data_IF_015507253669
#
_entry.id   IF_015507253669
#
_cell.length_a   1.000
_cell.length_b   1.000
_cell.length_c   1.000
_cell.angle_alpha   90.00
_cell.angle_beta   90.00
_cell.angle_gamma   90.00
#
_symmetry.space_group_name_H-M   'P 1'
#
loop_
_entity.id
_entity.type
_entity.pdbx_description
1 polymer ?
#
# COMPACT_ATOMS: atom_id res chain seq x y z
N UNK A 1 39.93 -26.65 13.99
CA UNK A 1 39.83 -27.67 12.72
C UNK A 1 38.40 -28.37 12.67
N UNK A 2 37.58 -27.41 12.19
CA UNK A 2 36.30 -27.93 11.84
C UNK A 2 35.76 -27.27 10.60
N UNK A 3 35.83 -28.17 9.61
CA UNK A 3 35.94 -27.92 7.87
C UNK A 3 35.24 -27.39 7.60
N UNK A 4 35.18 -26.20 6.99
CA UNK A 4 34.11 -25.39 5.95
C UNK A 4 33.74 -26.01 4.37
N UNK A 5 33.07 -26.93 5.34
CA UNK A 5 31.91 -27.22 3.67
C UNK A 5 31.41 -26.01 3.38
N UNK A 6 31.89 -24.97 2.51
CA UNK A 6 31.32 -24.47 1.23
C UNK A 6 30.74 -25.65 0.38
N UNK A 7 29.76 -26.00 0.42
CA UNK A 7 29.02 -26.71 -0.69
C UNK A 7 28.78 -25.93 -1.87
N UNK A 8 29.43 -26.66 -2.75
CA UNK A 8 29.34 -25.59 -4.26
C UNK A 8 27.61 -25.47 -4.86
N UNK A 9 27.90 -24.42 -5.72
CA UNK A 9 26.31 -23.70 -5.97
C UNK A 9 26.11 -24.66 -7.26
N UNK A 10 25.40 -25.50 -7.02
CA UNK A 10 24.43 -26.01 -7.87
C UNK A 10 23.50 -24.84 -8.02
N UNK A 11 23.04 -25.34 -9.55
CA UNK A 11 21.60 -24.09 -9.47
C UNK A 11 20.18 -24.65 -8.77
N UNK A 12 20.66 -24.09 -7.57
CA UNK A 12 19.43 -24.62 -6.83
C UNK A 12 18.15 -23.78 -7.21
N UNK A 13 17.27 -24.41 -7.44
CA UNK A 13 15.62 -23.52 -7.90
C UNK A 13 15.64 -22.73 -6.79
N UNK A 14 15.55 -22.12 -6.95
CA UNK A 14 15.35 -20.41 -6.16
C UNK A 14 13.98 -20.85 -5.41
N UNK A 15 14.01 -21.27 -4.04
CA UNK A 15 12.60 -21.70 -3.40
C UNK A 15 11.66 -21.02 -3.12
N UNK A 16 12.56 -19.31 -2.58
CA UNK A 16 11.39 -18.04 -3.06
C UNK A 16 10.89 -18.13 -3.73
N UNK A 17 11.09 -18.17 -5.28
CA UNK A 17 10.64 -17.59 -6.46
C UNK A 17 9.63 -18.68 -6.42
N UNK A 18 9.51 -20.21 -6.20
CA UNK A 18 8.76 -20.93 -6.46
C UNK A 18 7.55 -20.82 -5.44
N UNK A 19 7.99 -20.38 -4.39
CA UNK A 19 6.87 -19.99 -3.48
C UNK A 19 6.21 -18.56 -3.37
N UNK A 20 6.45 -17.86 -4.15
CA UNK A 20 5.73 -16.15 -5.10
C UNK A 20 4.76 -17.10 -6.31
N UNK A 21 5.74 -18.51 -7.04
CA UNK A 21 4.69 -18.63 -8.23
C UNK A 21 3.18 -19.07 -7.46
N UNK A 22 3.48 -20.30 -6.54
CA UNK A 22 2.87 -21.46 -5.99
C UNK A 22 1.94 -20.40 -5.05
N UNK A 23 2.11 -19.38 -4.07
CA UNK A 23 1.29 -18.43 -3.66
C UNK A 23 -0.24 -17.79 -4.58
N UNK A 24 0.92 -17.63 -5.80
CA UNK A 24 0.14 -16.34 -6.94
C UNK A 24 -0.77 -17.59 -7.66
N UNK A 25 -0.46 -18.61 -7.63
CA UNK A 25 -1.18 -19.67 -8.61
C UNK A 25 -2.21 -19.89 -7.43
N UNK A 26 -2.22 -19.77 -6.41
CA UNK A 26 -3.07 -20.64 -5.32
C UNK A 26 -4.24 -19.26 -5.45
N UNK A 27 -3.76 -18.00 -5.29
CA UNK A 27 -4.92 -17.00 -5.02
C UNK A 27 -5.61 -16.95 -6.22
N UNK A 28 -5.12 -16.86 -7.63
CA UNK A 28 -5.88 -16.77 -8.64
C UNK A 28 -6.85 -18.17 -8.72
N UNK A 29 -6.55 -19.73 -8.58
CA UNK A 29 -7.01 -20.80 -8.80
C UNK A 29 -8.63 -20.35 -7.98
N UNK A 30 -8.53 -20.12 -6.64
CA UNK A 30 -9.03 -19.40 -5.79
C UNK A 30 -10.65 -19.14 -6.45
N UNK A 31 -10.07 -17.81 -7.22
CA UNK A 31 -11.13 -17.30 -7.85
C UNK A 31 -12.24 -18.05 -8.56
N UNK A 32 -11.62 -19.31 -9.54
CA UNK A 32 -12.46 -19.84 -10.13
C UNK A 32 -13.17 -21.35 -9.39
N UNK A 33 -12.55 -21.78 -8.36
CA UNK A 33 -12.90 -22.50 -7.94
C UNK A 33 -13.73 -23.15 -6.78
N UNK A 34 -13.63 -21.55 -5.88
CA UNK A 34 -13.90 -21.70 -4.51
C UNK A 34 -15.54 -21.48 -4.91
N UNK A 35 -16.67 -22.35 -4.32
CA UNK A 35 -17.98 -22.16 -4.54
C UNK A 35 -18.90 -21.54 -4.47
N UNK A 36 -18.52 -20.72 -3.41
CA UNK A 36 -18.97 -18.64 -3.73
C UNK A 36 -17.84 -17.79 -3.83
N UNK A 37 -18.34 -17.05 -4.43
CA UNK A 37 -17.53 -16.00 -5.23
C UNK A 37 -17.43 -15.11 -3.82
N UNK A 38 -18.49 -14.59 -3.31
CA UNK A 38 -19.02 -13.46 -2.45
C UNK A 38 -17.95 -14.06 -0.79
N UNK A 39 -17.93 -15.10 -0.30
CA UNK A 39 -17.40 -15.53 0.61
C UNK A 39 -15.96 -16.03 0.15
N UNK A 40 -15.87 -15.76 -1.24
CA UNK A 40 -13.87 -15.62 -1.27
C UNK A 40 -13.50 -14.28 -1.29
N UNK A 41 -14.41 -13.28 -2.41
CA UNK A 41 -13.85 -11.88 -1.91
C UNK A 41 -14.13 -11.24 -0.22
N UNK A 42 -14.82 -11.60 0.44
CA UNK A 42 -14.85 -11.25 1.67
C UNK A 42 -13.33 -12.30 2.65
N UNK A 43 -13.06 -13.60 2.06
CA UNK A 43 -12.33 -13.95 2.90
C UNK A 43 -10.53 -13.97 2.03
N UNK A 44 -10.54 -13.42 1.20
CA UNK A 44 -9.19 -13.31 0.34
C UNK A 44 -8.52 -12.83 0.92
N UNK A 45 -8.47 -11.16 1.70
CA UNK A 45 -7.55 -11.15 2.60
C UNK A 45 -6.61 -11.51 3.43
N UNK A 46 -6.98 -12.42 4.17
CA UNK A 46 -6.60 -13.58 5.08
C UNK A 46 -5.67 -14.28 4.22
N UNK A 47 -5.79 -14.99 3.06
CA UNK A 47 -4.74 -15.65 1.81
C UNK A 47 -3.68 -15.07 2.06
N UNK A 48 -4.39 -13.37 1.10
CA UNK A 48 -3.17 -12.47 0.80
C UNK A 48 -2.08 -12.15 2.02
N UNK A 49 -2.44 -12.31 2.72
CA UNK A 49 -1.46 -12.05 4.27
C UNK A 49 -1.11 -13.34 4.55
N UNK A 50 -1.47 -14.73 4.33
CA UNK A 50 -0.76 -15.99 4.76
C UNK A 50 0.19 -16.17 3.07
N UNK A 51 0.05 -15.79 2.35
CA UNK A 51 0.42 -15.90 1.02
C UNK A 51 2.30 -14.88 1.08
N UNK A 52 1.78 -13.56 1.39
CA UNK A 52 2.93 -12.37 2.23
C UNK A 52 4.11 -12.99 3.10
N UNK A 53 3.29 -13.24 4.02
CA UNK A 53 3.98 -14.01 5.24
C UNK A 53 4.76 -15.34 4.68
N UNK A 54 4.10 -16.71 3.78
CA UNK A 54 5.19 -17.27 3.62
C UNK A 54 6.31 -17.19 2.26
N UNK A 55 5.94 -16.20 1.41
CA UNK A 55 6.69 -15.57 0.29
C UNK A 55 7.84 -15.12 1.53
N UNK A 56 7.76 -14.03 2.40
CA UNK A 56 8.82 -13.43 3.18
C UNK A 56 9.61 -14.26 4.12
N UNK A 57 8.72 -15.39 4.60
CA UNK A 57 9.65 -16.26 5.18
C UNK A 57 10.68 -17.24 4.38
N UNK A 58 10.21 -17.52 2.98
CA UNK A 58 11.05 -18.02 2.37
C UNK A 58 12.29 -17.37 1.67
N UNK A 59 12.19 -15.65 1.09
CA UNK A 59 13.17 -15.14 0.96
C UNK A 59 14.13 -15.10 2.27
N UNK A 60 13.49 -14.67 3.49
CA UNK A 60 14.33 -14.94 4.42
C UNK A 60 15.29 -16.03 5.08
N UNK A 61 15.01 -17.15 4.52
CA UNK A 61 15.50 -18.48 5.07
C UNK A 61 16.76 -18.43 4.12
N UNK A 62 16.57 -18.28 2.65
CA UNK A 62 17.94 -18.29 1.96
C UNK A 62 18.74 -17.17 2.49
N UNK A 63 18.63 -16.03 2.67
CA UNK A 63 19.74 -15.12 3.13
C UNK A 63 20.40 -15.30 4.82
N UNK A 64 20.34 -16.96 4.86
CA UNK A 64 21.14 -17.27 6.27
C UNK A 64 20.78 -17.23 7.55
N UNK A 65 19.33 -16.81 7.47
CA UNK A 65 17.84 -17.01 9.17
C UNK A 65 17.84 -18.67 8.98
N UNK A 66 18.28 -19.33 10.38
CA UNK A 66 17.41 -20.92 10.93
C UNK A 66 15.73 -20.59 10.24
N UNK A 67 15.52 -22.18 9.96
CA UNK A 67 14.37 -22.41 9.78
C UNK A 67 13.84 -22.33 10.94
N UNK A 68 12.42 -21.74 11.29
CA UNK A 68 12.08 -22.06 12.80
C UNK A 68 11.54 -23.80 12.79
N UNK A 69 10.95 -23.77 14.32
CA UNK A 69 10.66 -24.90 14.66
C UNK A 69 8.72 -25.08 13.96
N UNK A 70 8.29 -26.00 14.12
CA UNK A 70 7.31 -26.20 13.66
C UNK A 70 6.00 -25.37 14.34
N UNK A 71 6.09 -25.32 15.84
CA UNK A 71 5.35 -24.46 16.71
C UNK A 71 5.73 -22.79 16.63
N UNK A 72 7.16 -22.43 15.95
CA UNK A 72 7.17 -20.75 16.13
C UNK A 72 6.49 -20.44 14.29
N UNK A 73 6.69 -21.37 13.41
CA UNK A 73 6.06 -21.39 12.22
C UNK A 73 4.37 -21.12 12.61
N UNK A 74 3.60 -22.25 13.14
CA UNK A 74 2.25 -21.84 13.29
C UNK A 74 1.96 -20.76 13.85
N UNK A 75 3.21 -20.21 14.79
CA UNK A 75 2.62 -19.44 15.87
C UNK A 75 2.55 -17.84 14.85
N UNK A 76 3.54 -18.14 14.22
CA UNK A 76 4.00 -16.61 13.16
C UNK A 76 2.26 -16.57 11.98
N UNK A 77 2.71 -17.48 11.39
CA UNK A 77 1.10 -17.65 10.70
C UNK A 77 -0.18 -17.44 11.44
N UNK A 78 -1.02 -17.82 12.38
CA UNK A 78 -2.15 -18.02 12.69
C UNK A 78 -2.04 -16.80 13.89
N UNK A 79 -0.68 -16.24 14.00
CA UNK A 79 -1.23 -15.05 14.79
C UNK A 79 -1.94 -14.15 15.15
N UNK A 80 -2.90 -14.57 16.04
CA UNK A 80 -4.19 -13.76 16.20
C UNK A 80 -4.50 -12.22 16.04
N UNK A 81 -3.17 -11.40 16.68
CA UNK A 81 -2.81 -9.91 16.29
C UNK A 81 -3.15 -9.68 14.81
N UNK A 82 -2.90 -10.34 13.80
CA UNK A 82 -2.63 -10.10 12.37
C UNK A 82 -3.57 -11.34 11.39
N UNK A 83 -3.75 -12.43 12.43
CA UNK A 83 -4.59 -13.16 10.73
C UNK A 83 -5.62 -12.99 10.45
N UNK A 84 -6.22 -11.98 11.07
CA UNK A 84 -7.70 -11.68 10.41
C UNK A 84 -7.73 -10.33 9.41
N UNK A 85 -7.48 -9.29 9.99
CA UNK A 85 -7.31 -7.85 9.76
C UNK A 85 -6.16 -7.75 9.14
N UNK A 86 -5.29 -8.30 9.33
CA UNK A 86 -3.56 -8.02 8.58
C UNK A 86 -3.21 -7.03 10.04
N UNK A 87 -1.95 -6.45 9.87
CA UNK A 87 -1.00 -6.47 8.50
C UNK A 87 -0.38 -7.34 8.45
N UNK A 88 0.73 -7.65 7.26
CA UNK A 88 2.17 -8.32 7.05
C UNK A 88 2.41 -8.02 8.32
N UNK A 89 3.56 -9.23 8.58
CA UNK A 89 4.71 -8.25 9.54
C UNK A 89 6.15 -9.47 9.12
N UNK A 90 7.41 -9.17 9.21
CA UNK A 90 8.43 -9.97 8.94
C UNK A 90 8.34 -11.49 9.69
N UNK A 91 8.99 -12.44 9.31
CA UNK A 91 9.42 -13.21 10.42
C UNK A 91 10.58 -12.58 11.29
N UNK A 92 11.49 -11.77 11.17
CA UNK A 92 12.05 -11.42 12.32
C UNK A 92 11.77 -10.41 13.18
N UNK A 93 10.37 -9.38 12.89
CA UNK A 93 9.89 -8.95 13.67
C UNK A 93 9.03 -9.98 14.75
N UNK A 94 8.63 -10.60 13.91
CA UNK A 94 7.18 -11.42 14.93
C UNK A 94 8.18 -12.10 16.52
N UNK A 95 9.41 -12.55 15.44
CA UNK A 95 10.20 -13.50 16.49
C UNK A 95 10.89 -12.11 17.76
N UNK A 96 11.72 -11.12 16.72
CA UNK A 96 11.70 -9.93 18.21
C UNK A 96 10.62 -9.44 19.54
N UNK A 97 9.24 -9.48 18.84
CA UNK A 97 7.93 -9.32 19.48
C UNK A 97 7.77 -10.46 20.60
N UNK A 98 8.02 -11.88 20.09
CA UNK A 98 7.75 -13.10 20.89
C UNK A 98 8.86 -12.84 22.21
N UNK A 99 10.17 -12.60 21.78
CA UNK A 99 11.10 -13.31 22.67
C UNK A 99 11.52 -11.55 23.52
N UNK A 100 11.19 -10.79 23.08
CA UNK A 100 11.39 -9.18 23.57
C UNK A 100 9.17 -8.45 24.07
N UNK A 101 9.33 -9.50 24.61
CA UNK A 101 8.47 -8.71 25.66
C UNK A 101 8.44 -7.99 26.99
N UNK A 102 7.71 -6.51 26.20
CA UNK A 102 8.16 -5.55 27.59
C UNK A 102 6.72 -5.29 28.12
N UNK A 103 7.05 -5.02 29.29
CA UNK A 103 5.94 -4.30 30.14
C UNK A 103 5.16 -3.47 29.97
N UNK A 104 4.02 -3.46 29.32
CA UNK A 104 3.11 -1.94 28.70
C UNK A 104 2.78 -1.36 29.70
N UNK A 105 2.53 -0.04 29.55
CA UNK A 105 1.98 1.08 30.39
C UNK A 105 1.00 1.24 30.12
N UNK A 106 0.49 1.84 31.51
CA UNK A 106 -1.01 2.52 31.15
C UNK A 106 -1.32 3.18 29.89
N UNK A 107 -0.11 4.15 29.53
CA UNK A 107 -0.13 4.97 28.49
C UNK A 107 -0.26 4.06 26.77
N UNK A 108 -0.25 2.73 26.64
CA UNK A 108 -0.71 2.22 25.80
C UNK A 108 -2.11 1.71 25.96
N UNK A 109 -2.60 1.29 26.58
CA UNK A 109 -4.12 1.22 26.88
C UNK A 109 -4.92 2.33 26.46
N UNK A 110 -4.63 3.56 26.66
CA UNK A 110 -4.91 4.91 26.34
C UNK A 110 -4.81 5.36 24.88
N UNK A 111 -3.88 4.78 24.43
CA UNK A 111 -3.51 4.74 22.78
C UNK A 111 -4.06 3.40 22.35
N UNK A 112 -4.69 2.53 22.70
CA UNK A 112 -5.39 1.40 22.01
C UNK A 112 -6.66 1.74 21.49
N UNK A 113 -7.38 2.64 23.01
CA UNK A 113 -8.43 3.08 23.18
C UNK A 113 -9.00 3.72 21.94
N UNK A 114 -7.50 5.01 22.12
CA UNK A 114 -7.57 6.50 21.07
C UNK A 114 -7.93 5.41 19.47
N UNK A 115 -6.56 4.58 18.85
CA UNK A 115 -6.79 4.05 18.01
C UNK A 115 -8.43 3.59 17.33
N UNK A 116 -8.84 2.22 18.33
CA UNK A 116 -10.60 2.19 18.08
C UNK A 116 -11.30 3.15 17.82
N UNK A 117 -11.10 4.40 18.91
CA UNK A 117 -12.16 5.39 18.63
C UNK A 117 -11.70 5.93 17.26
N UNK A 118 -10.87 6.10 16.71
CA UNK A 118 -10.18 6.63 15.26
C UNK A 118 -11.00 5.80 14.13
N UNK A 119 -11.19 4.47 14.47
CA UNK A 119 -11.49 3.15 13.77
C UNK A 119 -13.03 3.26 13.59
N UNK A 120 -13.50 3.49 15.02
CA UNK A 120 -14.58 3.90 14.61
C UNK A 120 -15.30 5.34 13.82
N UNK A 121 -14.52 6.22 14.10
CA UNK A 121 -14.97 7.88 13.58
C UNK A 121 -15.38 7.35 11.66
N UNK A 122 -13.79 6.56 11.33
CA UNK A 122 -13.85 6.06 9.45
C UNK A 122 -14.87 5.27 9.55
N UNK A 123 -14.77 4.10 10.36
CA UNK A 123 -16.76 3.50 10.13
C UNK A 123 -17.45 4.24 9.49
N UNK A 124 -18.09 5.43 10.81
CA UNK A 124 -18.90 5.64 10.42
C UNK A 124 -19.20 7.23 9.35
N UNK A 125 -17.77 7.68 8.91
CA UNK A 125 -17.73 8.18 7.59
C UNK A 125 -17.69 7.71 6.64
N UNK A 126 -17.01 6.52 6.75
CA UNK A 126 -17.39 5.50 4.92
C UNK A 126 -19.07 5.60 4.97
N UNK A 127 -19.80 4.61 5.71
CA UNK A 127 -21.02 4.20 5.51
C UNK A 127 -22.11 5.19 5.72
N UNK A 128 -22.40 6.41 6.37
CA UNK A 128 -23.21 7.57 6.80
C UNK A 128 -23.06 8.52 6.78
N UNK A 129 -21.55 9.11 7.66
CA UNK A 129 -21.23 10.74 7.69
C UNK A 129 -20.71 11.04 6.44
N UNK A 130 -20.26 10.61 5.75
CA UNK A 130 -20.00 10.87 3.88
C UNK A 130 -20.65 11.91 3.36
N UNK A 131 -22.19 11.52 3.03
CA UNK A 131 -23.22 12.31 2.33
C UNK A 131 -23.73 13.22 2.85
N UNK A 132 -23.59 13.22 4.06
CA UNK A 132 -23.32 14.36 5.26
C UNK A 132 -22.66 15.50 4.77
N UNK A 133 -20.93 15.04 4.78
CA UNK A 133 -20.04 15.86 4.69
C UNK A 133 -19.69 16.37 3.20
N UNK A 134 -19.80 15.80 2.56
CA UNK A 134 -19.80 16.15 0.81
C UNK A 134 -21.90 16.09 0.32
N UNK A 135 -22.37 17.16 0.32
CA UNK A 135 -24.17 16.90 0.02
C UNK A 135 -24.03 15.85 -1.34
N UNK A 136 -25.20 15.62 -1.73
CA UNK A 136 -25.77 15.51 -2.83
C UNK A 136 -26.30 16.60 -3.80
N UNK A 137 -26.68 17.63 -2.93
CA UNK A 137 -27.08 18.72 -3.50
C UNK A 137 -26.05 19.26 -4.90
N UNK A 138 -24.97 19.71 -4.83
CA UNK A 138 -24.18 19.78 -5.09
C UNK A 138 -23.67 19.19 -6.91
N UNK A 139 -24.75 19.20 -8.13
CA UNK A 139 -24.71 18.50 -9.24
C UNK A 139 -23.67 18.51 -9.92
N UNK A 140 -22.39 17.88 -9.36
CA UNK A 140 -20.87 18.22 -10.17
C UNK A 140 -20.58 16.31 -9.99
N UNK A 141 -20.30 16.08 -11.68
CA UNK A 141 -19.55 14.51 -11.63
C UNK A 141 -18.68 14.65 -10.58
N UNK A 142 -17.74 15.23 -10.65
CA UNK A 142 -16.19 15.53 -9.77
C UNK A 142 -16.51 15.23 -8.64
N UNK A 143 -17.43 15.89 -7.53
CA UNK A 143 -17.92 16.04 -6.34
C UNK A 143 -18.71 14.21 -5.88
N UNK A 144 -19.68 14.54 -7.24
CA UNK A 144 -20.29 12.96 -6.98
C UNK A 144 -18.44 11.89 -6.59
N UNK A 145 -18.22 11.75 -7.50
CA UNK A 145 -16.58 10.70 -7.95
C UNK A 145 -16.36 11.13 -6.82
N UNK A 146 -15.85 12.17 -5.77
CA UNK A 146 -14.53 12.33 -4.62
C UNK A 146 -15.55 11.85 -3.94
N UNK A 147 -16.64 12.30 -3.15
CA UNK A 147 -17.61 11.30 -2.39
C UNK A 147 -17.26 10.02 -1.87
N UNK A 148 -17.25 8.93 -3.57
CA UNK A 148 -17.33 8.12 -3.75
C UNK A 148 -16.10 7.33 -3.17
N UNK A 149 -14.98 8.04 -3.89
CA UNK A 149 -13.66 7.42 -3.94
C UNK A 149 -13.28 8.41 -2.00
N UNK A 150 -13.70 9.00 -1.92
CA UNK A 150 -13.45 9.32 0.06
C UNK A 150 -14.35 8.69 0.49
N UNK A 151 -15.19 7.89 0.43
CA UNK A 151 -16.03 7.08 1.66
C UNK A 151 -15.45 5.52 1.46
N UNK A 152 -14.67 5.42 0.26
CA UNK A 152 -13.52 3.70 -0.18
C UNK A 152 -12.86 4.47 0.52
N UNK A 153 -11.75 5.53 0.84
CA UNK A 153 -10.84 5.65 1.21
C UNK A 153 -10.96 5.44 3.13
N UNK A 154 -12.14 6.23 3.77
CA UNK A 154 -12.48 6.08 5.18
C UNK A 154 -12.62 5.02 5.34
N UNK A 155 -13.48 3.99 4.30
CA UNK A 155 -13.36 2.30 4.98
C UNK A 155 -12.23 1.32 4.79
N UNK A 156 -10.95 1.70 4.62
CA UNK A 156 -9.69 1.58 4.31
C UNK A 156 -9.09 1.64 5.28
N UNK A 157 -9.18 3.37 5.88
CA UNK A 157 -8.49 3.64 7.36
C UNK A 157 -9.47 3.01 8.44
N UNK A 158 -10.96 3.09 8.52
CA UNK A 158 -11.27 1.92 9.32
C UNK A 158 -10.62 0.47 9.75
N UNK A 159 -10.67 -0.15 8.68
CA UNK A 159 -9.61 -1.56 8.77
C UNK A 159 -8.36 -1.47 8.95
N UNK A 160 -7.66 0.12 8.46
CA UNK A 160 -6.09 -0.13 9.02
C UNK A 160 -6.14 0.41 10.61
N UNK A 161 -7.13 1.17 10.95
CA UNK A 161 -6.75 1.56 12.48
C UNK A 161 -7.12 0.38 13.71
N UNK A 162 -8.30 -0.58 12.91
CA UNK A 162 -8.72 -1.42 13.57
C UNK A 162 -7.56 -2.88 14.01
N UNK A 163 -7.15 -2.84 12.60
CA UNK A 163 -6.07 -4.03 12.28
C UNK A 163 -4.24 -3.29 13.57
N UNK A 164 -4.46 -2.06 13.10
CA UNK A 164 -3.40 -1.67 14.18
C UNK A 164 -3.98 -1.74 15.89
N UNK A 165 -5.32 -1.36 15.77
CA UNK A 165 -5.68 -1.70 17.36
C UNK A 165 -5.14 -3.32 18.16
N UNK A 166 -5.71 -4.15 17.23
CA UNK A 166 -5.60 -5.42 17.16
C UNK A 166 -4.05 -5.86 17.42
N UNK A 167 -3.06 -5.28 16.67
CA UNK A 167 -1.89 -5.35 17.06
C UNK A 167 -1.02 -4.96 18.20
N UNK A 168 -1.34 -3.48 18.04
CA UNK A 168 -1.04 -3.22 19.40
C UNK A 168 -1.97 -4.06 21.16
N UNK A 169 -3.15 -4.88 20.38
CA UNK A 169 -3.49 -5.92 21.96
C UNK A 169 -2.91 -7.10 21.45
N UNK A 170 -2.10 -7.31 20.61
CA UNK A 170 -1.36 -8.72 20.74
C UNK A 170 0.19 -8.28 21.24
N UNK A 171 0.34 -7.21 21.85
CA UNK A 171 1.63 -6.32 22.44
C UNK A 171 2.90 -5.53 21.52
N UNK A 172 2.62 -5.38 20.17
CA UNK A 172 3.23 -5.04 18.94
C UNK A 172 3.45 -3.25 19.34
N UNK A 173 4.59 -3.18 18.81
CA UNK A 173 4.85 -1.41 19.12
C UNK A 173 5.16 -1.48 20.66
N UNK A 174 6.02 -0.49 20.48
CA UNK A 174 6.93 0.11 21.84
C UNK A 174 6.49 1.83 22.02
N UNK A 175 6.44 1.90 23.47
CA UNK A 175 6.46 3.24 24.12
C UNK A 175 7.13 4.29 23.00
N UNK A 176 8.05 3.79 22.72
CA UNK A 176 9.05 4.51 21.52
C UNK A 176 8.65 5.14 20.03
N UNK A 177 7.92 3.29 19.73
CA UNK A 177 7.95 3.32 18.24
C UNK A 177 6.28 2.89 18.11
N UNK A 178 5.73 4.06 17.77
CA UNK A 178 4.40 3.79 16.88
C UNK A 178 4.54 2.46 16.10
N UNK A 179 3.77 1.71 16.21
CA UNK A 179 3.02 0.37 15.29
C UNK A 179 2.03 1.24 14.89
N UNK A 180 2.73 1.61 13.29
CA UNK A 180 1.71 2.51 12.33
C UNK A 180 1.19 1.86 11.07
N UNK A 181 -0.13 1.51 10.07
CA UNK A 181 -0.38 0.84 9.20
C UNK A 181 -0.58 2.05 8.24
N UNK A 182 -1.27 2.76 8.42
CA UNK A 182 -1.76 3.86 7.39
C UNK A 182 -1.24 5.32 8.00
N UNK A 183 -1.36 6.22 7.27
CA UNK A 183 -1.47 7.74 7.48
C UNK A 183 -2.58 8.65 6.47
N UNK A 184 -2.96 9.22 7.17
CA UNK A 184 -4.54 9.46 6.93
C UNK A 184 -4.26 10.82 5.74
N UNK A 185 -3.53 11.80 6.92
CA UNK A 185 -2.96 12.81 6.29
C UNK A 185 -2.26 13.22 5.18
N UNK A 186 -1.45 11.93 4.73
CA UNK A 186 -0.16 11.93 4.12
C UNK A 186 -0.77 11.35 2.64
N UNK A 187 -1.89 10.91 2.63
CA UNK A 187 -3.05 10.63 1.75
C UNK A 187 -3.83 11.34 1.19
N UNK A 188 -5.00 12.04 1.83
CA UNK A 188 -5.44 13.09 1.97
C UNK A 188 -4.99 14.26 1.25
N UNK A 189 -3.68 14.69 1.64
CA UNK A 189 -3.06 15.87 1.43
C UNK A 189 -1.83 15.37 0.53
N UNK A 190 -1.68 15.08 -0.17
CA UNK A 190 -0.47 14.18 -0.76
C UNK A 190 0.07 14.93 -2.00
N UNK A 191 1.61 15.51 -1.91
CA UNK A 191 2.02 16.22 -2.80
C UNK A 191 2.77 15.62 -4.34
N UNK A 192 2.36 14.23 -4.53
CA UNK A 192 2.38 13.13 -5.70
C UNK A 192 1.85 11.39 -4.61
N UNK A 193 1.75 10.88 -5.51
CA UNK A 193 1.10 9.36 -5.73
C UNK A 193 1.88 8.44 -5.15
N UNK A 194 2.98 8.91 -5.17
CA UNK A 194 4.46 8.17 -4.57
C UNK A 194 4.23 8.12 -3.05
N UNK A 195 3.83 9.81 -1.94
CA UNK A 195 3.48 9.58 -1.01
C UNK A 195 1.94 8.60 -0.27
N UNK A 196 1.06 8.77 -1.24
CA UNK A 196 -0.10 7.71 -1.23
C UNK A 196 0.12 6.73 -1.06
N UNK A 197 0.42 6.09 -2.00
CA UNK A 197 1.33 4.50 -2.38
C UNK A 197 2.09 3.87 -1.00
N UNK A 198 2.93 4.96 -0.18
CA UNK A 198 3.88 4.45 0.62
C UNK A 198 2.73 4.19 1.83
N UNK A 199 2.19 5.50 2.17
CA UNK A 199 1.13 5.67 3.64
C UNK A 199 -0.19 4.79 3.42
N UNK A 200 -0.41 4.55 2.01
CA UNK A 200 -2.18 3.27 2.16
C UNK A 200 -1.85 2.37 3.20
N UNK A 201 -1.13 1.10 2.94
CA UNK A 201 -0.67 0.51 3.71
C UNK A 201 1.07 0.30 3.88
N UNK A 202 1.12 0.68 4.99
CA UNK A 202 2.83 0.93 5.39
C UNK A 202 3.47 -0.68 5.29
N UNK A 203 3.00 -1.39 6.11
CA UNK A 203 3.51 -3.27 5.59
C UNK A 203 3.63 -3.85 4.58
N UNK A 204 2.21 -3.56 3.49
CA UNK A 204 2.25 -4.03 2.49
C UNK A 204 3.34 -3.51 1.52
N UNK A 205 3.67 -2.25 1.78
CA UNK A 205 4.43 -1.24 1.11
C UNK A 205 5.68 -1.87 1.09
N UNK A 206 6.49 -2.03 2.61
CA UNK A 206 7.15 -2.48 3.17
C UNK A 206 7.82 -3.96 2.67
N UNK A 207 6.72 -4.59 2.30
CA UNK A 207 6.84 -6.47 1.86
C UNK A 207 7.25 -5.92 0.72
N UNK A 208 6.29 -5.58 -0.13
CA UNK A 208 6.88 -5.31 -1.91
C UNK A 208 7.83 -4.55 -2.02
N UNK A 209 8.58 -3.94 -1.20
CA UNK A 209 9.63 -2.94 -1.44
C UNK A 209 11.06 -3.67 -1.15
N UNK A 210 11.07 -4.54 0.15
CA UNK A 210 11.96 -5.90 0.20
C UNK A 210 12.16 -7.00 -0.32
N UNK A 211 10.73 -7.65 -0.85
CA UNK A 211 10.99 -9.20 -1.41
C UNK A 211 9.99 -8.95 -2.91
N UNK A 212 10.06 -8.17 -3.40
CA UNK A 212 10.12 -7.99 -4.99
C UNK A 212 10.55 -6.80 -5.68
N UNK A 213 10.74 -5.30 -4.90
CA UNK A 213 11.17 -4.11 -5.65
C UNK A 213 12.61 -4.31 -5.57
N UNK A 214 13.61 -5.10 -4.82
CA UNK A 214 14.67 -4.72 -4.42
C UNK A 214 15.50 -6.06 -5.33
N UNK A 215 14.38 -6.82 -5.83
CA UNK A 215 14.59 -7.98 -6.61
C UNK A 215 14.63 -7.99 -7.69
N UNK A 216 13.54 -7.21 -8.23
CA UNK A 216 13.63 -6.79 -9.92
C UNK A 216 14.44 -5.93 -10.13
N UNK A 217 15.04 -4.37 -9.55
CA UNK A 217 15.51 -3.64 -9.10
C UNK A 217 16.63 -3.59 -9.99
N UNK A 218 17.74 -5.34 -10.00
CA UNK A 218 18.97 -5.45 -10.63
C UNK A 218 18.37 -4.80 -12.60
N UNK A 219 17.59 -4.97 -12.48
CA UNK A 219 16.89 -5.14 -14.28
C UNK A 219 16.33 -3.72 -14.48
N UNK A 220 16.72 -2.74 -13.76
CA UNK A 220 16.00 -1.34 -13.84
C UNK A 220 14.96 -1.24 -13.09
N UNK A 221 15.45 0.31 -13.40
CA UNK A 221 14.08 1.14 -12.14
C UNK A 221 12.60 1.10 -12.71
N UNK A 222 12.60 1.29 -13.88
CA UNK A 222 11.37 1.28 -14.45
C UNK A 222 10.76 -0.20 -14.38
N UNK A 223 11.45 -1.40 -14.83
CA UNK A 223 11.05 -2.51 -14.67
C UNK A 223 10.83 -3.16 -13.16
N UNK A 224 11.04 -2.58 -11.92
CA UNK A 224 11.07 -2.84 -11.11
C UNK A 224 9.75 -1.70 -10.49
N UNK A 225 10.03 -0.94 -10.87
CA UNK A 225 8.20 -0.07 -10.53
C UNK A 225 7.14 -1.21 -10.95
N UNK A 226 6.95 -1.44 -12.35
CA UNK A 226 6.17 -1.99 -12.91
C UNK A 226 6.14 -3.22 -12.52
N UNK A 227 7.02 -4.31 -12.37
CA UNK A 227 6.96 -5.63 -11.64
C UNK A 227 6.71 -5.61 -10.34
N UNK A 228 6.77 -4.42 -9.50
CA UNK A 228 6.22 -4.74 -8.12
C UNK A 228 4.65 -3.96 -8.07
N UNK A 229 3.90 -3.21 -9.27
CA UNK A 229 2.45 -3.28 -9.61
C UNK A 229 2.07 -4.00 -10.37
N UNK A 230 2.31 -5.49 -10.74
CA UNK A 230 2.27 -6.35 -11.51
C UNK A 230 2.22 -6.99 -10.55
N UNK A 231 2.84 -7.50 -9.07
CA UNK A 231 2.76 -8.29 -8.45
C UNK A 231 2.23 -8.22 -7.19
N UNK A 232 2.09 -7.05 -6.75
CA UNK A 232 1.17 -6.46 -5.97
C UNK A 232 -0.91 -6.45 -6.86
N UNK A 233 -0.82 -6.31 -7.76
CA UNK A 233 -1.87 -6.49 -8.45
C UNK A 233 -2.39 -8.55 -8.33
N UNK A 234 -1.80 -9.14 -8.91
CA UNK A 234 -1.68 -10.60 -8.95
C UNK A 234 -2.15 -11.59 -7.42
N UNK A 235 -1.68 -10.26 -6.71
CA UNK A 235 -1.59 -10.93 -5.25
C UNK A 235 -3.11 -10.55 -4.56
N UNK A 236 -4.04 -9.28 -5.27
CA UNK A 236 -5.16 -9.11 -5.46
C UNK A 236 -6.18 -9.84 -5.88
N UNK A 237 -5.76 -10.87 -6.69
CA UNK A 237 -6.61 -11.73 -7.74
C UNK A 237 -6.77 -10.88 -9.06
N UNK A 238 -7.46 -11.77 -10.20
CA UNK A 238 -7.62 -11.66 -11.18
C UNK A 238 -9.04 -10.21 -11.15
N UNK A 239 -9.16 -9.40 -10.33
CA UNK A 239 -10.20 -8.56 -10.25
C UNK A 239 -9.62 -7.20 -11.31
N UNK A 240 -9.81 -6.99 -12.38
CA UNK A 240 -8.96 -5.98 -13.39
C UNK A 240 -9.94 -4.43 -13.02
N UNK A 241 -10.53 -4.23 -11.83
CA UNK A 241 -10.68 -2.90 -11.34
C UNK A 241 -9.51 -2.46 -10.61
N UNK A 242 -9.21 -3.42 -9.47
CA UNK A 242 -7.90 -3.20 -9.04
C UNK A 242 -6.98 -3.06 -9.79
N UNK A 243 -6.30 -4.16 -10.79
CA UNK A 243 -5.81 -4.29 -11.56
C UNK A 243 -5.33 -2.64 -12.08
N UNK A 244 -6.29 -2.24 -12.70
CA UNK A 244 -6.39 -0.95 -13.47
C UNK A 244 -5.94 -0.08 -12.51
N UNK A 245 -6.25 0.04 -11.29
CA UNK A 245 -5.94 1.61 -10.18
C UNK A 245 -4.66 1.34 -10.24
N UNK A 246 -3.88 0.08 -9.40
CA UNK A 246 -2.34 -0.28 -9.00
C UNK A 246 -1.37 -0.07 -10.14
N UNK A 247 -1.89 -0.33 -11.47
CA UNK A 247 -0.94 -0.02 -12.77
C UNK A 247 -1.04 1.13 -12.85
N UNK A 248 -2.32 1.58 -13.07
CA UNK A 248 -2.06 2.99 -13.47
C UNK A 248 -1.43 4.27 -11.97
N UNK A 249 -1.47 3.65 -11.45
CA UNK A 249 -1.27 4.81 -10.02
C UNK A 249 0.83 4.00 -10.16
N UNK A 250 1.15 3.41 -10.53
CA UNK A 250 1.93 2.94 -10.57
C UNK A 250 3.11 3.91 -11.81
N UNK A 251 2.51 3.79 -12.93
CA UNK A 251 2.62 4.90 -14.11
C UNK A 251 2.79 6.25 -13.75
N UNK A 252 1.53 6.62 -13.08
CA UNK A 252 1.13 8.21 -12.43
C UNK A 252 2.23 8.63 -11.50
N UNK A 253 2.82 7.87 -10.72
CA UNK A 253 3.78 8.11 -9.58
C UNK A 253 4.86 8.47 -10.31
N UNK A 254 5.23 7.00 -11.27
CA UNK A 254 6.61 7.36 -11.42
C UNK A 254 6.69 8.82 -12.83
N UNK A 255 5.67 9.26 -13.16
CA UNK A 255 5.68 10.19 -13.67
C UNK A 255 5.91 11.83 -13.06
N UNK A 256 4.54 11.77 -12.34
CA UNK A 256 5.17 12.80 -10.92
C UNK A 256 6.45 12.97 -10.32
N UNK A 257 7.00 11.82 -9.78
CA UNK A 257 8.18 11.92 -9.33
C UNK A 257 9.12 12.47 -10.16
N UNK A 258 9.54 11.55 -11.73
CA UNK A 258 10.03 12.00 -12.45
C UNK A 258 10.31 13.90 -12.63
N UNK A 259 8.87 14.39 -13.01
CA UNK A 259 8.60 15.95 -13.22
C UNK A 259 9.60 16.58 -11.89
N UNK A 260 8.66 15.95 -10.30
CA UNK A 260 9.64 16.78 -9.46
C UNK A 260 11.04 17.20 -9.68
N UNK A 261 11.16 15.73 -10.02
CA UNK A 261 12.86 15.95 -9.88
C UNK A 261 13.84 16.42 -10.95
N UNK A 262 13.23 16.37 -12.03
CA UNK A 262 13.65 17.54 -13.29
C UNK A 262 13.64 18.75 -12.88
N UNK A 263 12.20 19.76 -12.39
CA UNK A 263 11.98 20.73 -11.80
C UNK A 263 13.02 20.67 -10.43
N UNK A 264 13.33 20.12 -9.80
CA UNK A 264 13.76 20.20 -8.50
C UNK A 264 15.57 20.60 -8.61
N UNK A 265 16.23 19.71 -9.84
CA UNK A 265 17.28 20.22 -10.57
C UNK A 265 17.08 21.49 -11.17
N UNK A 266 16.17 21.71 -12.31
CA UNK A 266 16.28 22.66 -13.16
C UNK A 266 16.27 24.24 -12.36
N UNK A 267 15.46 24.09 -11.35
CA UNK A 267 14.97 25.48 -10.31
C UNK A 267 16.34 25.97 -9.08
N UNK A 268 16.81 24.84 -8.97
CA UNK A 268 17.65 24.34 -7.34
C UNK A 268 16.56 24.97 -6.62
N UNK A 269 15.41 24.17 -6.59
CA UNK A 269 14.40 24.06 -5.43
C UNK A 269 14.06 22.88 -4.69
N UNK A 270 13.82 23.10 -3.37
CA UNK A 270 13.37 21.83 -2.75
C UNK A 270 11.81 21.35 -3.02
N UNK A 271 11.78 20.74 -4.44
CA UNK A 271 10.74 19.85 -4.76
C UNK A 271 10.50 18.17 -5.16
N UNK A 272 11.34 18.04 -4.56
CA UNK A 272 11.46 16.55 -4.62
C UNK A 272 10.31 16.20 -3.80
N UNK A 273 9.68 14.87 -3.72
CA UNK A 273 8.54 14.18 -2.80
C UNK A 273 8.84 13.95 -1.69
N UNK A 274 10.50 13.88 -1.42
CA UNK A 274 11.05 13.54 -0.38
C UNK A 274 11.73 14.67 -0.47
N UNK A 275 11.59 15.17 1.00
CA UNK A 275 12.20 16.94 1.34
C UNK A 275 13.40 16.29 2.07
N UNK A 276 14.65 17.57 1.37
CA UNK A 276 15.83 17.27 2.25
C UNK A 276 15.78 17.40 3.46
N UNK A 277 16.54 16.52 4.28
CA UNK A 277 17.03 16.84 5.36
C UNK A 277 18.03 18.21 5.61
N UNK A 278 18.76 18.07 4.97
CA UNK A 278 19.22 19.33 5.26
C UNK A 278 19.50 19.97 3.55
N UNK A 279 19.06 21.09 3.30
CA UNK A 279 18.80 22.03 2.12
C UNK A 279 19.41 22.94 1.80
N UNK A 280 20.36 22.51 0.63
CA UNK A 280 21.16 23.63 0.54
C UNK A 280 21.15 24.26 -1.00
N UNK A 281 19.42 23.85 -1.32
CA UNK A 281 19.30 24.55 -2.75
C UNK A 281 18.65 25.98 -2.47
N UNK A 282 18.68 26.80 -3.59
CA UNK A 282 18.71 27.78 -3.77
C UNK A 282 17.30 28.69 -3.07
N UNK A 283 16.39 27.56 -3.80
CA UNK A 283 14.62 28.09 -3.24
C UNK A 283 14.42 26.97 -1.87
N UNK A 284 14.14 26.97 -1.09
CA UNK A 284 13.39 26.50 0.13
C UNK A 284 12.28 25.95 0.30
N UNK A 285 11.99 25.04 1.10
CA UNK A 285 10.43 24.08 1.47
C UNK A 285 9.77 25.52 1.35
N UNK A 286 10.50 26.18 2.68
CA UNK A 286 9.60 27.63 2.92
C UNK A 286 9.39 28.37 2.50
N UNK A 287 10.39 28.58 1.33
CA UNK A 287 9.77 29.84 0.03
C UNK A 287 8.46 29.52 -0.39
N UNK A 288 7.27 30.84 -0.23
CA UNK A 288 5.71 31.03 -0.72
C UNK A 288 5.78 30.45 -2.07
N UNK A 289 6.70 30.62 -3.05
CA UNK A 289 6.94 30.25 -4.24
C UNK A 289 6.49 28.53 -4.50
N UNK A 290 7.79 27.97 -3.95
CA UNK A 290 7.69 26.45 -3.51
C UNK A 290 6.32 25.37 -2.82
N UNK A 291 5.96 26.52 -1.75
CA UNK A 291 4.60 25.94 -0.98
C UNK A 291 3.48 26.20 -2.48
N UNK A 292 3.85 26.89 -2.82
CA UNK A 292 2.63 27.59 -3.82
C UNK A 292 2.72 25.98 -5.32
N UNK A 293 3.97 25.72 -5.94
CA UNK A 293 4.26 25.04 -6.78
C UNK A 293 3.81 23.04 -6.38
N UNK A 294 3.76 22.67 -5.21
CA UNK A 294 4.07 22.00 -4.11
C UNK A 294 2.16 21.76 -4.01
N UNK A 295 1.56 22.93 -3.97
CA UNK A 295 0.18 23.24 -3.43
C UNK A 295 -0.55 22.78 -5.09
N UNK A 296 0.07 23.36 -6.57
CA UNK A 296 -0.36 22.54 -7.17
C UNK A 296 -0.03 21.33 -7.79
N UNK A 297 0.88 20.79 -7.28
CA UNK A 297 1.27 18.80 -7.67
C UNK A 297 0.21 18.15 -6.63
N UNK A 298 0.00 18.81 -5.32
CA UNK A 298 -1.29 18.32 -4.48
C UNK A 298 -2.66 18.35 -4.88
N UNK A 299 -2.88 19.26 -5.34
CA UNK A 299 -4.23 19.51 -6.44
C UNK A 299 -4.24 18.18 -7.79
N UNK A 300 -2.77 18.07 -8.00
CA UNK A 300 -3.55 17.58 -9.38
C UNK A 300 -3.24 15.83 -8.87
N UNK A 301 -2.85 15.78 -7.49
CA UNK A 301 -2.89 14.08 -6.83
C UNK A 301 -3.67 14.11 -6.69
N UNK A 302 -4.79 14.86 -5.89
CA UNK A 302 -5.78 14.79 -5.49
C UNK A 302 -7.10 14.48 -6.67
N UNK A 303 -6.56 15.27 -7.62
CA UNK A 303 -7.93 14.92 -8.85
C UNK A 303 -7.37 13.37 -9.28
N UNK A 304 -5.89 13.26 -9.38
CA UNK A 304 -5.88 11.73 -9.86
C UNK A 304 -6.57 10.83 -8.74
N UNK A 305 -6.14 10.83 -7.49
CA UNK A 305 -7.36 9.68 -6.88
C UNK A 305 -8.40 9.85 -6.82
N UNK A 306 -9.17 11.11 -7.13
CA UNK A 306 -10.80 11.15 -7.62
C UNK A 306 -10.88 9.91 -8.59
N UNK A 307 -10.49 10.63 -9.72
CA UNK A 307 -10.50 9.62 -10.95
C UNK A 307 -10.58 8.20 -10.77
N UNK A 308 -9.10 7.82 -10.34
CA UNK A 308 -8.61 6.45 -9.84
C UNK A 308 -10.07 5.84 -8.42
N UNK A 309 -10.27 6.60 -7.98
CA UNK A 309 -11.11 5.94 -6.97
C UNK A 309 -12.44 6.08 -7.21
N UNK A 310 -12.66 6.10 -8.91
CA UNK A 310 -14.20 6.11 -9.08
C UNK A 310 -13.90 4.27 -9.39
N UNK A 311 -13.07 3.39 -9.39
CA UNK A 311 -13.31 2.40 -10.14
C UNK A 311 -13.48 1.25 -8.64
N UNK A 312 -13.15 1.84 -7.60
CA UNK A 312 -13.04 0.94 -6.44
C UNK A 312 -14.68 0.65 -5.41
N UNK A 313 -15.54 1.61 -5.90
CA UNK A 313 -16.73 1.51 -5.59
C UNK A 313 -17.82 0.16 -6.57
N UNK A 314 -17.05 -0.14 -7.53
CA UNK A 314 -17.51 -1.99 -7.79
C UNK A 314 -17.42 -2.99 -7.62
N UNK A 315 -15.82 -3.11 -6.72
CA UNK A 315 -15.33 -4.13 -6.74
C UNK A 315 -16.12 -5.17 -6.01
N UNK A 316 -16.33 -6.15 -6.53
CA UNK A 316 -17.37 -7.62 -5.76
C UNK A 316 -18.94 -7.15 -6.09
N UNK A 317 -19.48 -6.13 -7.27
CA UNK A 317 -20.49 -5.81 -7.49
C UNK A 317 -20.54 -6.53 -8.85
N UNK A 318 -21.46 -7.83 -9.41
CA UNK A 318 -21.56 -8.37 -11.32
C UNK A 318 -22.17 -6.98 -12.02
N UNK A 319 -22.75 -6.60 -11.61
CA UNK A 319 -23.48 -5.72 -12.29
C UNK A 319 -23.29 -3.63 -12.42
N UNK A 320 -22.08 -3.95 -12.02
CA UNK A 320 -21.57 -2.64 -11.87
C UNK A 320 -20.50 -1.79 -13.14
N UNK A 321 -21.18 -0.70 -13.22
CA UNK A 321 -20.67 0.03 -14.47
C UNK A 321 -18.97 -0.43 -14.72
N UNK A 322 -18.83 -0.48 -16.00
CA UNK A 322 -17.58 -1.10 -16.48
C UNK A 322 -16.45 0.32 -16.77
N UNK A 323 -15.03 -0.33 -16.83
CA UNK A 323 -13.88 0.38 -16.69
C UNK A 323 -14.16 1.90 -17.18
N UNK A 324 -14.51 1.05 -18.65
CA UNK A 324 -14.52 2.18 -19.92
C UNK A 324 -16.01 3.61 -19.16
N UNK A 325 -17.04 2.84 -19.10
CA UNK A 325 -17.70 3.89 -18.83
C UNK A 325 -17.55 4.38 -17.57
N UNK A 326 -17.01 4.38 -16.44
CA UNK A 326 -16.73 5.10 -15.22
C UNK A 326 -15.14 6.00 -15.66
N UNK A 327 -14.65 5.91 -16.14
CA UNK A 327 -13.57 6.76 -16.93
C UNK A 327 -14.12 7.80 -17.82
N UNK A 328 -15.23 6.77 -18.81
CA UNK A 328 -15.60 7.88 -19.37
C UNK A 328 -16.84 9.13 -18.88
N UNK A 329 -17.01 8.73 -17.90
CA UNK A 329 -18.08 9.54 -17.52
C UNK A 329 -17.15 10.58 -16.60
N UNK A 330 -15.82 10.29 -16.98
CA UNK A 330 -14.88 11.77 -16.50
C UNK A 330 -13.84 11.94 -17.56
N UNK A 331 -14.30 11.71 -18.83
CA UNK A 331 -13.76 12.09 -19.74
C UNK A 331 -12.12 11.51 -19.76
N UNK A 332 -12.08 10.70 -19.58
CA UNK A 332 -10.32 10.08 -19.50
C UNK A 332 -9.36 11.07 -18.58
N UNK A 333 -9.94 12.14 -18.17
CA UNK A 333 -9.31 13.96 -18.14
C UNK A 333 -8.09 13.98 -17.41
N UNK A 334 -7.86 12.99 -16.51
CA UNK A 334 -6.46 12.76 -15.69
C UNK A 334 -5.71 11.66 -16.40
N UNK A 335 -5.93 10.90 -17.25
CA UNK A 335 -4.76 10.53 -18.67
C UNK A 335 -4.46 11.44 -18.95
N UNK A 336 -5.45 12.34 -19.60
CA UNK A 336 -4.91 13.42 -20.98
C UNK A 336 -3.75 14.08 -20.11
N UNK A 337 -4.10 14.83 -18.67
CA UNK A 337 -3.11 15.43 -17.88
C UNK A 337 -1.81 14.92 -17.51
N UNK A 338 -2.23 13.52 -16.92
CA UNK A 338 -0.86 12.55 -16.95
C UNK A 338 0.02 12.71 -18.34
N UNK A 339 -0.45 12.15 -19.93
CA UNK A 339 0.25 12.18 -20.67
C UNK A 339 0.71 13.73 -20.97
N UNK A 340 0.34 14.48 -20.52
CA UNK A 340 0.72 16.07 -21.48
C UNK A 340 1.83 16.26 -19.77
N UNK A 341 1.87 15.53 -18.60
CA UNK A 341 3.23 15.74 -17.62
C UNK A 341 4.06 14.90 -18.08
N UNK A 342 3.84 13.66 -18.35
CA UNK A 342 5.03 12.90 -19.56
C UNK A 342 5.66 13.49 -20.76
N UNK A 343 4.99 14.48 -21.51
CA UNK A 343 5.31 14.92 -22.33
C UNK A 343 6.51 15.89 -21.96
N UNK A 344 5.61 17.02 -21.03
CA UNK A 344 6.66 17.80 -20.22
C UNK A 344 7.94 17.39 -19.21
N UNK A 345 7.64 16.33 -18.98
CA UNK A 345 8.93 15.35 -18.32
C UNK A 345 9.96 15.09 -19.36
N UNK A 346 9.68 14.62 -20.29
CA UNK A 346 10.57 13.43 -20.94
C UNK A 346 11.01 13.95 -22.36
N UNK A 347 10.01 14.69 -23.36
CA UNK A 347 10.59 15.64 -24.56
C UNK A 347 10.96 17.04 -23.62
#
# INVERSE_FOLDING_TARGET
MYCANRVHLKKQIKTEYIAVLLCIVYLLLCEFVYPNQDDWIQSRGLFMIAAMKIISLCFDLQNGHYFPSPYVYAGYMLCPANVMFGPWISFTEYNIARVMSQRKKFTWVLRTIHILLLSFFFLSMSNCLSIIVIPSVIDNKWISAYRRAFSFRCSHYFISFLSEATMLCGGYGDSKNQYVITRPFDIELPTSLVSVVVSWNIPMHRFLKKYVYLEILRFGYFKAILGTYLISSLLHGFNLEIAAVLVTIGAYSFVQFRLQEKLARSFNACLRVRPCRTCTHKYKRSNWLIKLVLLIFACITIFDLIFLGVLMDSVGYPDAPSIYEKWGDLDFLSHWVMLGLYIITFV
#
